data_IF_196941253874
#
_entry.id   IF_196941253874
#
_cell.length_a   1.000
_cell.length_b   1.000
_cell.length_c   1.000
_cell.angle_alpha   90.00
_cell.angle_beta   90.00
_cell.angle_gamma   90.00
#
_symmetry.space_group_name_H-M   'P 1'
#
loop_
_entity.id
_entity.type
_entity.pdbx_description
1 polymer ?
#
# COMPACT_ATOMS: atom_id res chain seq x y z
N UNK A 1 -12.76 10.06 -19.56
CA UNK A 1 -11.87 9.05 -20.41
C UNK A 1 -12.33 8.90 -21.65
N UNK A 2 -11.35 9.04 -22.86
CA UNK A 2 -11.81 9.19 -24.40
C UNK A 2 -12.21 7.79 -24.63
N UNK A 3 -12.75 7.16 -25.52
CA UNK A 3 -13.21 6.33 -25.92
C UNK A 3 -12.58 5.30 -26.57
N UNK A 4 -11.40 5.70 -27.41
CA UNK A 4 -10.01 5.47 -28.07
C UNK A 4 -9.24 4.75 -26.20
N UNK A 5 -8.97 4.72 -25.77
CA UNK A 5 -8.52 4.20 -23.97
C UNK A 5 -9.47 3.56 -23.60
N UNK A 6 -10.84 3.69 -23.23
CA UNK A 6 -11.73 2.28 -23.22
C UNK A 6 -11.65 1.41 -23.92
N UNK A 7 -11.48 1.47 -25.58
CA UNK A 7 -11.21 0.45 -26.57
C UNK A 7 -9.87 -0.25 -26.14
N UNK A 8 -9.15 0.46 -25.98
CA UNK A 8 -7.39 -0.35 -26.06
C UNK A 8 -7.30 -1.15 -24.26
N UNK A 9 -8.10 -0.75 -23.36
CA UNK A 9 -8.02 -1.13 -22.55
C UNK A 9 -8.96 -2.63 -22.71
N UNK A 10 -10.26 -2.85 -23.03
CA UNK A 10 -10.59 -3.75 -23.75
C UNK A 10 -9.93 -4.68 -24.64
N UNK A 11 -9.03 -4.38 -25.34
CA UNK A 11 -8.30 -4.53 -26.36
C UNK A 11 -7.12 -5.34 -25.47
N UNK A 12 -6.17 -4.95 -24.56
CA UNK A 12 -5.70 -5.20 -23.58
C UNK A 12 -5.86 -6.22 -22.29
N UNK A 13 -7.36 -6.19 -22.14
CA UNK A 13 -7.75 -6.73 -21.30
C UNK A 13 -8.42 -8.51 -21.61
N UNK A 14 -9.02 -8.01 -22.91
CA UNK A 14 -9.73 -9.28 -23.28
C UNK A 14 -9.04 -9.95 -24.72
N UNK A 15 -8.15 -8.64 -25.95
CA UNK A 15 -7.53 -9.34 -26.55
C UNK A 15 -5.87 -10.01 -27.04
N UNK A 16 -5.31 -9.34 -26.31
CA UNK A 16 -4.06 -9.55 -25.82
C UNK A 16 -3.53 -11.10 -25.11
N UNK A 17 -4.70 -12.03 -25.09
CA UNK A 17 -4.42 -13.07 -24.42
C UNK A 17 -4.67 -14.35 -25.65
N UNK A 18 -3.95 -15.49 -25.21
CA UNK A 18 -4.51 -16.72 -25.95
C UNK A 18 -5.74 -17.20 -25.79
N UNK A 19 -5.76 -18.07 -26.66
CA UNK A 19 -7.75 -18.64 -26.07
C UNK A 19 -7.77 -19.06 -24.59
N UNK A 20 -6.14 -19.45 -23.53
CA UNK A 20 -6.61 -19.19 -22.15
C UNK A 20 -6.69 -18.09 -21.30
N UNK A 21 -6.54 -17.05 -21.71
CA UNK A 21 -6.83 -15.71 -21.12
C UNK A 21 -8.33 -15.15 -21.39
N UNK A 22 -8.58 -15.87 -22.62
CA UNK A 22 -10.07 -15.72 -23.21
C UNK A 22 -10.74 -16.04 -21.94
N UNK A 23 -10.89 -17.74 -22.21
CA UNK A 23 -11.74 -18.70 -21.01
C UNK A 23 -11.45 -17.95 -19.89
N UNK A 24 -10.31 -17.85 -19.03
CA UNK A 24 -9.67 -17.17 -18.16
C UNK A 24 -10.88 -15.69 -17.80
N UNK A 25 -10.58 -15.21 -18.58
CA UNK A 25 -11.65 -13.65 -18.15
C UNK A 25 -12.98 -13.41 -18.25
N UNK A 26 -13.34 -14.99 -19.33
CA UNK A 26 -15.30 -14.84 -18.85
C UNK A 26 -15.39 -15.78 -18.02
N UNK A 27 -14.63 -17.03 -17.14
CA UNK A 27 -15.10 -17.72 -15.89
C UNK A 27 -14.71 -16.69 -15.37
N UNK A 28 -14.25 -15.87 -14.92
CA UNK A 28 -13.72 -14.30 -13.77
C UNK A 28 -15.24 -13.66 -13.83
N UNK A 29 -15.70 -13.31 -15.09
CA UNK A 29 -16.57 -12.75 -15.33
C UNK A 29 -18.27 -13.18 -14.47
N UNK A 30 -18.13 -14.39 -15.12
CA UNK A 30 -18.88 -15.44 -14.63
C UNK A 30 -18.96 -15.81 -12.78
N UNK A 31 -17.84 -15.73 -12.67
CA UNK A 31 -17.70 -15.76 -11.41
C UNK A 31 -17.89 -14.79 -10.95
N UNK A 32 -18.14 -13.35 -10.87
CA UNK A 32 -18.52 -11.97 -10.40
C UNK A 32 -19.77 -12.59 -10.56
N UNK A 33 -20.28 -12.87 -11.52
CA UNK A 33 -22.07 -12.56 -11.88
C UNK A 33 -22.35 -13.54 -10.61
N UNK A 34 -21.82 -14.51 -10.42
CA UNK A 34 -22.42 -16.07 -9.07
C UNK A 34 -22.11 -15.10 -8.02
N UNK A 35 -20.96 -14.53 -7.75
CA UNK A 35 -21.22 -13.45 -6.47
C UNK A 35 -21.64 -12.48 -5.94
N UNK A 36 -22.59 -12.31 -6.87
CA UNK A 36 -23.51 -10.70 -6.74
C UNK A 36 -24.48 -11.87 -6.63
N UNK A 37 -24.59 -13.36 -7.00
CA UNK A 37 -26.18 -14.02 -7.12
C UNK A 37 -26.55 -14.95 -5.73
N UNK A 38 -25.42 -15.08 -5.05
CA UNK A 38 -25.25 -15.84 -4.42
C UNK A 38 -26.63 -15.57 -3.17
N UNK A 39 -26.85 -16.68 -2.38
CA UNK A 39 -27.56 -16.39 -1.05
C UNK A 39 -26.77 -15.89 -0.18
N UNK A 40 -27.54 -15.36 1.06
CA UNK A 40 -26.86 -14.67 2.09
C UNK A 40 -25.77 -13.65 1.96
N UNK A 41 -25.85 -13.12 0.64
CA UNK A 41 -24.90 -11.83 0.54
C UNK A 41 -25.39 -10.54 0.40
N UNK A 42 -26.59 -10.33 1.16
CA UNK A 42 -27.16 -8.82 0.80
C UNK A 42 -26.43 -8.16 1.42
N UNK A 43 -25.88 -7.52 2.39
CA UNK A 43 -25.02 -6.49 2.80
C UNK A 43 -23.93 -6.10 1.42
N UNK A 44 -23.07 -7.49 1.29
CA UNK A 44 -22.38 -7.19 -0.04
C UNK A 44 -23.10 -6.65 -1.29
N UNK A 45 -24.00 -7.47 -1.87
CA UNK A 45 -24.58 -6.85 -3.16
C UNK A 45 -25.16 -5.23 -3.24
N UNK A 46 -25.39 -4.80 -1.73
CA UNK A 46 -25.79 -3.40 -1.34
C UNK A 46 -24.59 -2.79 -1.36
N UNK A 47 -23.80 -2.91 -0.98
CA UNK A 47 -22.31 -2.41 -1.01
C UNK A 47 -21.52 -1.97 -2.09
N UNK A 48 -21.77 -3.31 -3.70
CA UNK A 48 -21.32 -3.29 -4.97
C UNK A 48 -22.18 -2.39 -5.68
N UNK A 49 -23.66 -2.77 -5.36
CA UNK A 49 -24.92 -1.75 -6.06
C UNK A 49 -24.45 -0.12 -5.90
N UNK A 50 -24.02 -0.27 -4.68
CA UNK A 50 -23.97 1.66 -3.88
C UNK A 50 -22.92 1.76 -4.82
N UNK A 51 -21.79 1.01 -5.55
CA UNK A 51 -20.29 1.34 -5.77
C UNK A 51 -20.29 1.31 -7.15
N UNK A 52 -21.20 0.99 -7.97
CA UNK A 52 -21.52 0.80 -9.31
C UNK A 52 -22.25 2.15 -9.75
N UNK A 53 -23.14 2.30 -9.04
CA UNK A 53 -23.86 3.09 -8.93
C UNK A 53 -23.20 4.86 -8.75
N UNK A 54 -22.46 4.36 -7.80
CA UNK A 54 -21.68 5.80 -7.80
C UNK A 54 -20.70 6.33 -8.75
N UNK A 55 -20.34 5.22 -9.08
CA UNK A 55 -19.27 5.04 -10.61
C UNK A 55 -19.58 5.42 -11.82
N UNK A 56 -21.29 4.93 -11.90
CA UNK A 56 -22.02 5.65 -13.27
C UNK A 56 -22.81 7.06 -13.05
N UNK A 57 -22.62 7.50 -11.89
CA UNK A 57 -23.42 8.90 -11.59
C UNK A 57 -22.02 9.77 -11.56
N UNK A 58 -21.20 9.32 -11.26
CA UNK A 58 -19.53 10.21 -10.99
C UNK A 58 -20.23 11.03 -9.40
N UNK A 59 -21.07 10.27 -8.73
CA UNK A 59 -21.76 11.16 -7.51
C UNK A 59 -21.25 10.62 -6.75
N UNK A 60 -19.51 10.25 -6.21
CA UNK A 60 -19.08 10.23 -5.14
C UNK A 60 -18.60 11.64 -4.61
N UNK A 61 -19.63 12.58 -3.64
CA UNK A 61 -19.65 13.48 -3.46
C UNK A 61 -18.48 13.45 -1.92
N UNK A 62 -17.11 14.37 -2.18
CA UNK A 62 -16.11 14.26 -1.30
C UNK A 62 -16.68 14.43 -0.05
N UNK A 63 -16.12 14.09 1.07
CA UNK A 63 -16.63 14.31 2.27
C UNK A 63 -15.42 15.03 2.98
N UNK A 64 -15.63 16.07 3.36
CA UNK A 64 -14.98 17.19 4.08
C UNK A 64 -15.12 17.48 5.85
N UNK A 65 -13.99 17.44 6.70
CA UNK A 65 -14.16 17.25 7.65
C UNK A 65 -13.71 15.59 8.53
N UNK A 66 -14.73 15.66 9.56
CA UNK A 66 -14.65 14.09 10.24
C UNK A 66 -13.52 13.50 10.03
N UNK A 67 -12.08 13.54 9.93
CA UNK A 67 -10.96 13.01 10.14
C UNK A 67 -10.58 12.05 11.54
N UNK A 68 -10.97 12.80 12.68
CA UNK A 68 -10.67 11.77 13.59
C UNK A 68 -11.65 10.85 14.12
N UNK A 69 -12.73 10.61 13.76
CA UNK A 69 -13.77 9.55 14.14
C UNK A 69 -13.89 8.88 12.70
N UNK A 70 -12.59 9.15 11.54
CA UNK A 70 -12.61 8.14 10.26
C UNK A 70 -11.24 7.59 10.56
N UNK A 71 -10.25 8.22 11.36
CA UNK A 71 -8.89 7.92 11.63
C UNK A 71 -9.18 6.81 12.83
N UNK A 72 -10.35 7.07 14.13
CA UNK A 72 -10.65 5.86 15.02
C UNK A 72 -10.89 4.87 14.19
N UNK A 73 -12.04 4.81 13.67
CA UNK A 73 -12.80 3.80 12.74
C UNK A 73 -11.54 2.75 12.40
N UNK A 74 -10.92 3.35 11.84
CA UNK A 74 -9.61 2.68 11.03
C UNK A 74 -8.73 2.01 12.03
N UNK A 75 -8.60 2.96 12.92
CA UNK A 75 -7.54 1.76 14.16
C UNK A 75 -8.77 0.89 14.29
N UNK A 76 -9.72 0.88 14.87
CA UNK A 76 -10.45 -0.25 15.49
C UNK A 76 -10.90 -1.51 14.76
N UNK A 77 -10.71 -0.74 13.02
CA UNK A 77 -10.64 -2.26 12.29
C UNK A 77 -9.64 -2.97 12.16
N UNK A 78 -8.40 -1.97 12.12
CA UNK A 78 -6.99 -2.59 11.88
C UNK A 78 -6.86 -3.41 13.78
N UNK A 79 -7.36 -2.86 14.46
CA UNK A 79 -7.41 -4.11 16.05
C UNK A 79 -7.96 -5.00 15.90
N UNK A 80 -9.33 -5.03 15.30
CA UNK A 80 -10.09 -6.39 15.10
C UNK A 80 -9.25 -7.17 14.08
N UNK A 81 -9.04 -7.08 13.08
CA UNK A 81 -7.52 -7.66 12.55
C UNK A 81 -6.64 -8.93 13.01
N UNK A 82 -6.14 -7.78 14.07
CA UNK A 82 -5.07 -8.24 15.35
C UNK A 82 -5.91 -9.28 15.95
N UNK A 83 -7.12 -8.58 16.69
CA UNK A 83 -7.80 -9.95 17.36
C UNK A 83 -8.11 -11.21 16.86
N UNK A 84 -8.57 -11.00 15.86
CA UNK A 84 -9.24 -12.02 15.03
C UNK A 84 -8.22 -13.41 14.63
N UNK A 85 -6.93 -13.16 14.62
CA UNK A 85 -6.08 -13.92 15.08
C UNK A 85 -5.34 -13.93 15.94
N UNK A 86 -4.81 -15.35 16.84
CA UNK A 86 -4.34 -15.87 17.98
C UNK A 86 -2.88 -15.43 18.51
N UNK A 87 -2.27 -15.16 17.39
CA UNK A 87 -0.95 -14.99 16.89
C UNK A 87 0.00 -13.38 17.37
N UNK A 88 -0.79 -12.29 17.63
CA UNK A 88 -0.40 -10.90 17.64
C UNK A 88 0.26 -10.12 16.14
N UNK A 89 0.16 -11.31 15.28
CA UNK A 89 -0.35 -10.37 13.96
C UNK A 89 -1.57 -9.36 13.38
N UNK A 90 -1.32 -8.96 12.29
CA UNK A 90 -2.52 -8.41 11.41
C UNK A 90 -3.11 -9.14 10.48
N UNK A 91 -4.81 -9.66 10.57
CA UNK A 91 -5.40 -10.39 9.40
C UNK A 91 -4.74 -9.57 8.26
N UNK A 92 -4.47 -10.20 6.68
CA UNK A 92 -4.70 -9.36 5.86
C UNK A 92 -5.53 -8.95 4.91
N UNK A 93 -6.77 -9.20 5.77
CA UNK A 93 -7.57 -8.53 5.67
C UNK A 93 -8.92 -9.13 5.85
N UNK A 94 -10.29 -8.41 5.32
CA UNK A 94 -11.43 -9.13 5.33
C UNK A 94 -12.29 -9.22 4.43
N UNK A 95 -12.69 -10.36 3.59
CA UNK A 95 -13.44 -10.34 3.07
C UNK A 95 -14.72 -11.32 3.06
N UNK A 96 -15.65 -10.30 2.75
CA UNK A 96 -17.41 -10.35 2.98
C UNK A 96 -17.72 -11.34 2.53
N UNK A 97 -17.47 -12.03 0.98
CA UNK A 97 -17.48 -13.05 0.25
C UNK A 97 -16.36 -13.85 -0.19
N UNK A 98 -16.55 -15.48 -0.20
CA UNK A 98 -15.58 -16.50 -0.88
C UNK A 98 -15.33 -15.75 -1.81
N UNK A 99 -14.05 -15.64 -2.23
CA UNK A 99 -13.24 -15.79 -3.67
C UNK A 99 -12.33 -16.70 -3.96
N UNK A 100 -12.92 -17.58 -4.46
CA UNK A 100 -11.72 -18.60 -5.24
C UNK A 100 -12.12 -19.51 -3.88
N UNK A 101 -12.98 -19.79 -3.07
CA UNK A 101 -12.08 -20.92 -1.95
C UNK A 101 -11.91 -21.06 -0.68
N UNK A 102 -11.25 -19.59 -0.37
CA UNK A 102 -10.86 -19.33 0.75
C UNK A 102 -11.83 -18.43 2.02
N UNK A 103 -13.17 -19.17 1.38
CA UNK A 103 -14.01 -18.69 2.19
C UNK A 103 -14.21 -17.26 2.73
N UNK A 104 -15.48 -16.70 3.82
CA UNK A 104 -15.47 -15.54 4.22
C UNK A 104 -14.63 -15.02 5.25
N UNK A 105 -14.66 -13.53 5.87
CA UNK A 105 -13.93 -13.30 6.82
C UNK A 105 -12.66 -12.87 6.80
N UNK A 106 -12.12 -12.62 8.02
CA UNK A 106 -10.98 -12.30 8.03
C UNK A 106 -9.93 -13.39 7.35
N UNK A 107 -8.83 -13.14 7.10
CA UNK A 107 -7.90 -13.79 6.20
C UNK A 107 -6.65 -14.03 7.76
N UNK A 108 -5.77 -14.76 7.42
CA UNK A 108 -4.65 -15.19 8.16
C UNK A 108 -4.01 -14.00 8.71
N UNK A 109 -2.65 -13.65 9.55
CA UNK A 109 -1.81 -12.54 9.94
C UNK A 109 -0.90 -12.87 8.50
N UNK A 110 -0.55 -11.27 8.20
CA UNK A 110 0.60 -11.20 6.93
C UNK A 110 1.61 -10.41 7.69
N UNK A 111 2.91 -10.85 7.77
CA UNK A 111 4.32 -10.06 8.20
C UNK A 111 4.25 -8.53 7.52
N UNK A 112 4.57 -8.75 6.07
CA UNK A 112 4.77 -7.53 5.21
C UNK A 112 4.26 -6.46 6.12
N UNK A 113 2.37 -6.99 5.84
CA UNK A 113 1.54 -5.63 6.65
C UNK A 113 1.58 -5.31 7.63
N UNK A 114 1.38 -6.26 8.77
CA UNK A 114 1.83 -5.93 10.51
C UNK A 114 3.04 -4.97 10.30
N UNK A 115 3.85 -5.10 9.99
CA UNK A 115 5.61 -4.66 10.17
C UNK A 115 5.05 -3.30 9.76
N UNK A 116 4.57 -2.59 8.23
CA UNK A 116 4.19 -1.08 8.41
C UNK A 116 3.19 -1.01 8.95
N UNK A 117 2.09 -1.36 9.49
CA UNK A 117 0.97 -0.66 10.46
C UNK A 117 1.35 -0.70 12.17
N UNK A 118 2.86 -1.38 12.74
CA UNK A 118 3.17 -0.28 13.61
C UNK A 118 3.68 0.82 13.48
N UNK A 119 4.13 1.01 12.43
CA UNK A 119 4.65 2.55 12.27
C UNK A 119 3.68 3.68 12.67
N UNK A 120 2.21 3.26 11.72
CA UNK A 120 0.71 4.22 11.58
C UNK A 120 0.01 4.35 13.08
N UNK A 121 0.21 3.01 13.85
CA UNK A 121 -0.50 3.44 15.31
C UNK A 121 0.27 3.75 16.18
N UNK A 122 1.29 3.52 16.13
CA UNK A 122 2.32 4.42 17.10
C UNK A 122 2.42 5.51 16.66
N UNK A 123 2.05 6.53 15.55
CA UNK A 123 2.55 7.90 15.38
C UNK A 123 0.68 8.38 15.83
N UNK A 124 -0.22 7.48 15.35
CA UNK A 124 -1.47 7.75 15.76
C UNK A 124 -1.64 7.91 17.42
N UNK A 125 -1.18 6.56 18.26
CA UNK A 125 -1.11 6.77 19.50
C UNK A 125 -0.66 8.10 20.27
N UNK A 126 0.40 8.56 20.03
CA UNK A 126 1.51 9.63 19.94
C UNK A 126 0.90 10.71 19.99
N UNK A 127 -0.47 10.83 18.87
CA UNK A 127 -0.65 12.20 18.57
C UNK A 127 -2.15 12.33 19.56
N UNK A 128 -2.64 11.08 19.91
CA UNK A 128 -4.09 11.26 20.82
C UNK A 128 -3.88 10.55 22.04
N UNK A 129 -2.36 10.23 22.26
CA UNK A 129 -2.16 9.44 23.76
C UNK A 129 -2.94 8.37 23.98
N UNK A 130 -3.47 7.73 23.29
CA UNK A 130 -4.26 6.21 23.37
C UNK A 130 -2.88 5.20 23.39
N UNK A 131 -2.33 5.00 25.03
CA UNK A 131 -1.54 3.81 25.18
C UNK A 131 -2.33 2.19 24.76
N UNK A 132 -3.33 2.20 25.15
CA UNK A 132 -4.31 0.75 24.29
C UNK A 132 -3.46 1.03 22.96
N UNK A 133 -3.42 1.28 21.79
CA UNK A 133 -3.11 1.18 20.39
C UNK A 133 -1.53 1.47 20.51
N UNK A 134 -0.77 1.69 21.26
CA UNK A 134 0.48 1.71 21.41
C UNK A 134 0.81 0.15 21.84
N UNK A 135 0.66 -0.27 23.18
CA UNK A 135 0.66 -1.53 23.20
C UNK A 135 0.09 -3.00 22.26
N UNK A 136 -1.00 -2.34 21.64
CA UNK A 136 -1.10 -3.39 20.60
C UNK A 136 -0.53 -3.37 19.14
N UNK A 137 0.40 -2.42 18.83
CA UNK A 137 1.29 -2.36 18.37
C UNK A 137 2.72 -2.58 18.44
N UNK A 138 2.98 -2.61 19.47
CA UNK A 138 4.08 -3.61 20.08
C UNK A 138 3.90 -4.97 20.63
N UNK A 139 2.61 -5.21 20.56
CA UNK A 139 2.55 -6.57 20.02
C UNK A 139 2.76 -7.38 18.88
N UNK A 140 2.46 -6.30 17.82
CA UNK A 140 2.24 -6.84 16.32
C UNK A 140 4.60 -7.10 16.24
N UNK A 141 5.04 -6.11 16.75
CA UNK A 141 6.21 -5.50 16.77
C UNK A 141 7.29 -6.96 17.45
N UNK A 142 6.90 -7.44 18.57
CA UNK A 142 7.23 -8.70 19.24
C UNK A 142 6.68 -9.59 18.22
N UNK A 143 5.24 -9.91 17.86
CA UNK A 143 5.45 -11.21 16.93
C UNK A 143 6.04 -11.16 15.69
N UNK A 144 6.37 -10.11 15.16
CA UNK A 144 7.29 -10.06 13.99
C UNK A 144 9.06 -10.66 14.46
N UNK A 145 9.19 -10.06 15.54
CA UNK A 145 10.70 -11.08 15.96
C UNK A 145 10.13 -12.02 16.12
N UNK A 146 8.88 -12.88 16.82
CA UNK A 146 9.09 -14.44 16.92
C UNK A 146 9.25 -14.97 15.55
N UNK A 147 8.40 -14.26 14.47
CA UNK A 147 8.22 -14.76 12.74
C UNK A 147 9.36 -14.80 12.25
N UNK A 148 10.19 -13.55 12.42
CA UNK A 148 11.73 -13.54 11.83
C UNK A 148 12.90 -14.73 11.39
N UNK A 149 12.90 -15.07 10.23
CA UNK A 149 13.71 -16.17 9.77
C UNK A 149 15.06 -15.51 10.24
N UNK A 150 16.09 -17.30 10.47
CA UNK A 150 16.90 -17.44 11.00
C UNK A 150 18.24 -16.63 10.24
N UNK A 151 17.90 -15.85 9.05
CA UNK A 151 19.01 -15.63 8.55
C UNK A 151 18.88 -13.91 8.70
N UNK A 152 17.89 -13.32 9.55
CA UNK A 152 17.51 -12.34 9.28
C UNK A 152 15.96 -11.40 8.60
N UNK A 153 16.13 -12.09 7.43
CA UNK A 153 14.80 -11.83 6.33
C UNK A 153 13.36 -11.94 6.97
N UNK A 154 12.77 -11.56 6.46
CA UNK A 154 11.33 -11.91 6.49
C UNK A 154 10.88 -12.65 5.47
N UNK A 155 9.61 -13.24 5.24
CA UNK A 155 8.98 -14.52 4.69
C UNK A 155 8.33 -13.37 3.48
N UNK A 156 8.02 -14.12 2.35
CA UNK A 156 7.17 -13.23 1.74
C UNK A 156 5.80 -14.67 1.85
N UNK A 157 4.59 -13.60 1.90
CA UNK A 157 3.34 -14.45 2.08
C UNK A 157 3.07 -14.91 3.13
N UNK A 158 1.61 -15.56 3.99
CA UNK A 158 1.69 -15.41 4.94
C UNK A 158 2.84 -16.52 6.09
N UNK A 159 2.82 -16.89 7.53
CA UNK A 159 3.80 -17.70 8.08
C UNK A 159 3.26 -18.91 7.51
N UNK A 160 4.63 -19.82 6.86
CA UNK A 160 4.52 -21.02 6.87
C UNK A 160 5.58 -21.50 7.41
N UNK A 161 5.79 -23.19 7.35
CA UNK A 161 6.55 -24.13 8.02
C UNK A 161 7.81 -23.67 7.61
N UNK A 162 9.37 -23.66 8.08
CA UNK A 162 10.55 -23.45 7.67
C UNK A 162 11.10 -24.07 6.51
N UNK A 163 10.58 -25.34 5.80
CA UNK A 163 11.04 -25.68 4.82
C UNK A 163 10.18 -25.06 3.63
N UNK A 164 9.23 -24.26 3.71
CA UNK A 164 8.20 -23.23 2.70
C UNK A 164 8.79 -21.82 2.71
N UNK A 165 9.58 -21.41 3.42
CA UNK A 165 9.71 -20.30 3.82
C UNK A 165 10.55 -19.84 2.78
N UNK A 166 10.25 -18.46 1.67
CA UNK A 166 11.34 -17.84 1.22
C UNK A 166 11.19 -16.34 1.50
N UNK A 167 12.43 -16.01 1.73
CA UNK A 167 13.06 -14.66 2.06
C UNK A 167 12.48 -13.58 1.03
N UNK A 168 11.62 -12.27 1.51
CA UNK A 168 11.14 -11.23 0.45
C UNK A 168 11.85 -9.99 1.05
N UNK A 169 12.72 -8.95 0.14
CA UNK A 169 13.44 -8.31 0.50
C UNK A 169 11.97 -6.97 1.01
N UNK A 170 11.12 -7.04 0.25
CA UNK A 170 10.04 -6.18 0.36
C UNK A 170 9.06 -6.44 1.56
N UNK A 171 9.25 -7.58 1.98
CA UNK A 171 8.29 -7.59 3.39
C UNK A 171 9.36 -7.53 4.66
N UNK A 172 11.10 -7.69 3.91
CA UNK A 172 11.51 -7.19 5.30
C UNK A 172 11.94 -5.94 5.52
N UNK A 173 11.64 -4.94 4.37
CA UNK A 173 11.82 -4.21 4.39
C UNK A 173 10.78 -3.10 5.36
N UNK A 174 9.73 -3.95 5.18
CA UNK A 174 8.62 -3.26 5.72
C UNK A 174 8.12 -3.43 7.21
N UNK A 175 8.71 -4.49 7.77
CA UNK A 175 8.64 -5.22 9.06
C UNK A 175 10.09 -4.46 9.48
N UNK A 176 10.94 -4.11 8.67
CA UNK A 176 12.44 -3.44 9.20
C UNK A 176 11.62 -1.72 9.43
N UNK A 177 10.57 -1.15 9.04
CA UNK A 177 10.07 0.32 9.49
C UNK A 177 9.44 -0.07 10.54
N UNK A 178 8.80 -1.13 10.61
CA UNK A 178 7.90 -0.84 11.97
C UNK A 178 8.96 -1.29 12.84
N UNK A 179 9.86 -2.20 12.89
CA UNK A 179 10.82 -2.15 14.17
C UNK A 179 11.52 -0.66 14.49
N UNK A 180 11.79 0.04 13.50
CA UNK A 180 12.24 1.47 13.36
C UNK A 180 11.56 2.05 14.63
N UNK A 181 10.44 1.85 14.36
CA UNK A 181 9.12 2.42 14.60
C UNK A 181 8.66 2.10 16.39
N UNK A 182 8.97 1.19 16.53
CA UNK A 182 8.74 0.20 17.90
C UNK A 182 9.91 0.53 18.74
N UNK A 183 11.27 0.48 18.43
CA UNK A 183 12.49 0.68 18.99
C UNK A 183 12.32 2.15 19.38
N UNK A 184 11.86 2.82 18.82
CA UNK A 184 12.21 4.16 19.01
C UNK A 184 11.22 4.70 20.48
N UNK A 185 9.50 3.67 20.24
CA UNK A 185 8.90 4.02 21.24
C UNK A 185 9.42 3.54 22.69
N UNK A 186 10.11 2.22 22.66
CA UNK A 186 10.22 1.30 23.32
C UNK A 186 11.61 1.29 24.19
N UNK A 187 12.48 1.50 22.93
CA UNK A 187 14.15 1.53 23.14
C UNK A 187 14.58 -0.27 23.61
N UNK A 188 13.63 -1.28 23.47
CA UNK A 188 13.31 -2.26 23.52
C UNK A 188 15.10 -2.94 22.81
N UNK A 189 16.48 -3.22 23.20
CA UNK A 189 17.12 -4.43 22.95
C UNK A 189 16.78 -5.08 21.94
N UNK A 190 15.90 -6.41 21.92
CA UNK A 190 15.31 -7.24 21.06
C UNK A 190 15.06 -6.99 19.80
N UNK A 191 14.48 -5.50 20.04
CA UNK A 191 13.31 -5.27 18.69
C UNK A 191 14.83 -5.07 17.68
N UNK A 192 15.73 -3.94 18.52
CA UNK A 192 16.84 -3.11 17.63
C UNK A 192 17.76 -4.35 17.13
N UNK A 193 17.90 -5.33 17.49
CA UNK A 193 18.70 -6.80 17.03
C UNK A 193 18.18 -7.28 15.85
N UNK A 194 16.83 -7.53 16.13
CA UNK A 194 15.96 -8.11 15.32
C UNK A 194 15.74 -7.16 14.12
N UNK A 195 15.99 -6.02 13.78
CA UNK A 195 16.18 -4.74 13.26
C UNK A 195 16.84 -4.72 12.67
N UNK A 196 18.50 -4.75 13.15
CA UNK A 196 19.67 -4.84 12.72
C UNK A 196 19.96 -5.97 11.67
N UNK A 197 19.61 -7.34 11.95
CA UNK A 197 19.87 -8.53 11.34
C UNK A 197 18.57 -8.25 9.55
N UNK A 198 17.67 -7.87 10.01
CA UNK A 198 16.92 -7.62 8.44
C UNK A 198 17.11 -6.20 7.79
N UNK A 199 18.29 -5.08 8.26
CA UNK A 199 18.89 -4.04 7.64
C UNK A 199 20.38 -4.68 7.15
N UNK A 200 20.46 -5.70 7.48
CA UNK A 200 22.17 -6.30 7.34
C UNK A 200 21.62 -7.67 5.97
N UNK A 201 21.02 -8.30 6.60
CA UNK A 201 20.01 -8.90 5.63
C UNK A 201 19.66 -8.44 4.26
N UNK A 202 19.49 -7.14 4.23
CA UNK A 202 18.58 -6.16 3.20
C UNK A 202 19.90 -5.47 2.28
N UNK A 203 21.05 -5.27 2.90
CA UNK A 203 22.12 -4.55 2.17
C UNK A 203 23.12 -5.34 1.66
N UNK A 204 22.86 -7.10 2.06
CA UNK A 204 23.76 -7.83 1.66
C UNK A 204 22.84 -8.68 0.30
N UNK A 205 21.70 -8.16 0.18
CA UNK A 205 20.67 -9.00 -0.80
C UNK A 205 21.00 -7.91 -2.05
N UNK A 206 21.70 -6.50 -1.95
CA UNK A 206 21.72 -5.68 -3.06
C UNK A 206 22.75 -6.18 -4.05
N UNK A 207 22.79 -6.06 -5.46
CA UNK A 207 23.79 -5.97 -6.02
C UNK A 207 24.52 -5.19 -6.10
N UNK A 208 25.54 -5.25 -7.19
CA UNK A 208 26.71 -4.21 -7.43
C UNK A 208 25.90 -2.76 -8.15
N UNK A 209 24.65 -2.65 -8.43
CA UNK A 209 23.89 -1.95 -8.97
C UNK A 209 22.88 -1.72 -8.06
N UNK A 210 22.63 -2.02 -6.85
CA UNK A 210 21.54 -1.45 -6.54
C UNK A 210 20.41 -2.00 -5.87
N UNK A 211 20.31 -2.89 -6.48
CA UNK A 211 18.74 -3.43 -7.00
C UNK A 211 18.96 -4.79 -6.07
N UNK A 212 17.85 -5.29 -5.74
CA UNK A 212 17.75 -6.52 -4.48
C UNK A 212 17.21 -7.82 -5.51
N UNK A 213 17.93 -8.59 -4.87
CA UNK A 213 18.32 -10.30 -5.71
C UNK A 213 17.01 -10.89 -5.20
N UNK A 214 16.62 -10.93 -4.36
CA UNK A 214 15.35 -11.70 -3.53
C UNK A 214 14.33 -11.19 -3.29
N UNK A 215 13.03 -11.27 -3.92
CA UNK A 215 11.91 -10.75 -3.90
C UNK A 215 10.44 -11.55 -3.75
N UNK A 216 11.08 -13.03 -3.03
CA UNK A 216 9.94 -13.62 -2.99
C UNK A 216 9.87 -15.05 -4.12
N UNK A 217 8.57 -15.67 -3.43
CA UNK A 217 8.36 -16.73 -4.30
C UNK A 217 7.73 -16.58 -5.69
N UNK A 218 7.03 -15.11 -5.81
CA UNK A 218 6.15 -14.66 -7.11
C UNK A 218 6.83 -13.96 -7.96
N UNK A 219 8.25 -13.56 -7.87
CA UNK A 219 9.34 -12.45 -8.94
C UNK A 219 10.68 -13.18 -8.88
N UNK A 220 11.16 -13.87 -10.06
CA UNK A 220 12.17 -14.77 -10.48
C UNK A 220 13.15 -13.48 -9.61
N UNK A 221 14.06 -14.32 -9.17
CA UNK A 221 15.31 -13.98 -8.54
C UNK A 221 15.88 -12.93 -9.44
N UNK A 222 16.60 -11.53 -9.26
CA UNK A 222 17.58 -10.73 -9.95
C UNK A 222 16.46 -9.98 -11.06
N UNK A 223 15.57 -10.14 -10.88
CA UNK A 223 14.54 -9.63 -11.23
C UNK A 223 14.19 -7.91 -11.19
N UNK A 224 14.58 -6.74 -11.70
CA UNK A 224 14.55 -5.82 -11.25
C UNK A 224 12.58 -5.01 -10.84
N UNK A 225 12.81 -4.52 -9.99
CA UNK A 225 11.35 -4.08 -8.95
C UNK A 225 11.71 -2.72 -8.59
N UNK A 226 11.29 -2.09 -9.29
CA UNK A 226 11.36 -0.38 -8.67
C UNK A 226 10.51 -0.04 -7.53
N UNK A 227 9.24 -0.58 -7.21
CA UNK A 227 8.83 -0.24 -6.17
C UNK A 227 9.62 -0.92 -4.89
N UNK A 228 10.50 -1.71 -4.66
CA UNK A 228 11.19 -2.07 -3.31
C UNK A 228 12.38 -0.69 -3.01
N UNK A 229 12.04 0.77 -3.48
CA UNK A 229 12.37 1.79 -2.93
C UNK A 229 11.84 2.06 -1.46
N UNK A 230 10.78 1.72 -1.28
CA UNK A 230 10.50 2.19 -0.06
C UNK A 230 11.07 0.98 1.30
N UNK A 231 11.83 0.28 0.85
CA UNK A 231 12.79 -0.68 1.81
C UNK A 231 14.08 0.37 1.54
N UNK A 232 14.39 1.17 1.07
CA UNK A 232 15.45 1.76 1.25
C UNK A 232 14.86 2.83 2.14
N UNK A 233 13.73 3.63 2.58
CA UNK A 233 13.89 4.10 3.24
C UNK A 233 13.64 3.69 4.73
N UNK A 234 13.32 2.11 4.58
CA UNK A 234 13.55 1.43 5.87
C UNK A 234 14.44 1.46 6.39
N UNK A 235 15.57 0.83 5.74
CA UNK A 235 17.37 0.63 5.91
C UNK A 235 17.88 2.47 6.32
N UNK A 236 16.83 3.27 5.11
CA UNK A 236 17.96 4.70 5.94
C UNK A 236 17.67 5.13 7.34
N UNK A 237 16.36 4.59 7.60
CA UNK A 237 15.97 4.96 8.92
C UNK A 237 16.50 4.10 9.94
N UNK A 238 16.84 3.09 9.76
CA UNK A 238 17.70 2.31 10.76
C UNK A 238 19.35 3.22 10.57
N UNK A 239 19.66 3.47 9.45
CA UNK A 239 21.26 3.59 9.56
C UNK A 239 20.62 5.20 10.33
N UNK A 240 19.84 6.03 10.67
CA UNK A 240 20.02 6.97 11.71
C UNK A 240 19.75 6.46 13.09
N UNK A 241 19.07 5.53 13.04
CA UNK A 241 19.32 4.92 14.61
C UNK A 241 20.15 4.46 14.84
N UNK A 242 20.79 3.80 14.19
CA UNK A 242 21.99 3.05 14.83
C UNK A 242 23.27 3.49 14.40
N UNK A 243 23.51 4.79 13.91
CA UNK A 243 24.42 5.96 13.51
C UNK A 243 25.15 5.11 12.84
N UNK A 244 25.20 4.15 11.86
CA UNK A 244 25.89 3.62 10.88
C UNK A 244 25.62 3.83 10.07
N UNK A 245 26.69 4.78 8.86
CA UNK A 245 26.52 5.45 7.21
C UNK A 245 26.60 4.70 6.57
N UNK A 246 26.81 3.27 7.01
CA UNK A 246 26.55 2.08 5.48
C UNK A 246 25.23 1.72 4.87
N UNK A 247 24.54 1.89 5.98
CA UNK A 247 22.66 1.42 5.64
C UNK A 247 22.41 2.43 5.15
N UNK A 248 22.54 4.19 5.87
CA UNK A 248 22.34 5.15 4.54
C UNK A 248 23.00 4.84 3.26
N UNK A 249 23.83 5.09 2.59
CA UNK A 249 24.77 4.60 1.69
C UNK A 249 23.84 3.44 0.76
N UNK A 250 24.04 2.42 1.21
CA UNK A 250 22.72 1.08 0.72
C UNK A 250 21.90 1.63 0.36
N UNK A 251 20.61 2.80 1.28
CA UNK A 251 19.61 3.26 0.89
C UNK A 251 19.89 4.00 -0.60
N UNK A 252 21.36 5.02 -0.45
CA UNK A 252 21.00 5.90 -1.70
C UNK A 252 21.31 4.96 -2.86
N UNK A 253 21.61 4.17 -2.56
CA UNK A 253 22.49 2.91 -3.81
C UNK A 253 20.92 2.67 -4.41
N UNK A 254 20.24 2.24 -3.62
CA UNK A 254 19.12 1.68 -3.84
C UNK A 254 18.35 2.32 -4.54
N UNK A 255 18.24 3.71 -4.24
CA UNK A 255 17.09 4.86 -5.00
C UNK A 255 17.96 5.09 -6.35
N UNK A 256 19.04 5.51 -5.82
CA UNK A 256 19.81 5.69 -7.26
C UNK A 256 19.38 4.49 -8.73
N UNK A 257 19.62 3.37 -8.00
CA UNK A 257 19.53 2.03 -9.09
C UNK A 257 18.04 2.38 -9.58
N UNK A 258 17.11 2.78 -8.81
CA UNK A 258 15.23 3.11 -9.03
C UNK A 258 15.35 4.15 -10.11
N UNK A 259 15.99 5.02 -9.92
CA UNK A 259 15.77 6.27 -11.03
C UNK A 259 16.44 6.09 -12.25
N UNK A 260 17.62 5.55 -12.41
CA UNK A 260 18.00 4.82 -13.65
C UNK A 260 16.77 4.26 -14.35
N UNK A 261 15.87 3.48 -13.95
CA UNK A 261 14.81 3.19 -14.62
C UNK A 261 13.72 4.08 -14.92
N UNK A 262 13.54 5.50 -14.00
CA UNK A 262 12.55 6.78 -14.69
C UNK A 262 12.97 7.27 -15.66
N UNK A 263 11.84 6.95 -16.79
CA UNK A 263 11.84 7.94 -18.20
C UNK A 263 11.70 9.26 -17.88
N UNK A 264 11.71 9.87 -19.25
CA UNK A 264 11.87 11.32 -19.58
C UNK A 264 10.18 11.73 -18.88
N UNK A 265 9.12 11.38 -18.78
CA UNK A 265 7.85 11.69 -18.85
C UNK A 265 7.87 11.23 -17.20
N UNK A 266 8.15 11.15 -16.61
CA UNK A 266 8.35 9.98 -15.16
C UNK A 266 7.88 9.15 -14.82
N UNK A 267 7.42 8.51 -15.84
CA UNK A 267 7.49 7.02 -15.57
C UNK A 267 8.24 6.39 -15.05
N UNK A 268 8.22 5.30 -14.18
CA UNK A 268 8.74 4.02 -13.63
C UNK A 268 8.93 2.74 -14.51
N UNK A 269 9.84 2.40 -15.02
CA UNK A 269 10.08 0.83 -15.57
C UNK A 269 9.91 0.10 -14.52
N UNK A 270 9.50 -1.35 -14.65
CA UNK A 270 9.63 -2.40 -13.82
C UNK A 270 8.78 -2.19 -12.40
N UNK A 271 7.74 -1.20 -12.60
CA UNK A 271 7.25 -1.03 -11.28
C UNK A 271 5.90 -1.67 -10.75
N UNK A 272 5.96 -2.70 -10.86
CA UNK A 272 4.98 -3.66 -10.92
C UNK A 272 5.29 -5.26 -10.39
N UNK A 273 4.35 -5.48 -9.39
CA UNK A 273 4.05 -6.87 -9.23
C UNK A 273 4.31 -7.83 -10.35
N UNK A 274 3.29 -8.03 -11.38
CA UNK A 274 2.81 -9.09 -12.13
C UNK A 274 2.44 -8.07 -13.33
N UNK A 275 2.12 -6.96 -13.68
CA UNK A 275 1.88 -6.04 -14.69
C UNK A 275 2.88 -5.07 -15.16
N UNK A 276 4.07 -5.29 -15.72
CA UNK A 276 5.21 -4.08 -15.74
C UNK A 276 4.63 -3.19 -16.51
N UNK A 277 3.81 -3.51 -17.78
CA UNK A 277 2.98 -2.58 -19.06
C UNK A 277 2.28 -1.63 -18.28
N UNK A 278 1.85 -2.04 -17.19
CA UNK A 278 0.73 -0.94 -16.57
C UNK A 278 0.91 -1.67 -15.20
N UNK A 279 1.54 -0.89 -14.35
CA UNK A 279 1.70 -0.78 -12.73
C UNK A 279 0.52 -0.40 -12.16
N UNK A 280 0.07 -0.80 -10.87
CA UNK A 280 -0.97 0.07 -10.02
C UNK A 280 -0.58 1.12 -10.02
N UNK A 281 -1.45 1.90 -9.05
CA UNK A 281 -1.14 3.51 -8.57
C UNK A 281 -0.91 2.82 -7.41
N UNK A 282 -0.71 2.03 -6.35
CA UNK A 282 -0.41 1.74 -5.04
C UNK A 282 1.13 1.05 -5.16
N UNK A 283 1.83 0.24 -6.32
CA UNK A 283 3.12 0.14 -6.45
C UNK A 283 4.10 1.46 -7.12
N UNK A 284 3.27 2.39 -7.68
CA UNK A 284 3.79 3.75 -8.16
C UNK A 284 3.90 4.63 -6.34
N UNK A 285 2.87 4.44 -5.92
CA UNK A 285 3.10 4.92 -4.36
C UNK A 285 4.14 4.12 -3.40
N UNK A 286 4.40 3.30 -3.52
CA UNK A 286 5.88 2.79 -2.88
C UNK A 286 7.26 3.65 -3.14
N UNK A 287 6.86 3.30 -4.82
CA UNK A 287 8.53 4.08 -5.10
C UNK A 287 8.50 5.39 -4.82
N UNK A 288 7.24 6.21 -5.51
CA UNK A 288 7.14 7.73 -5.19
C UNK A 288 7.36 8.02 -3.89
N UNK A 289 6.87 7.30 -2.43
CA UNK A 289 6.81 7.60 -1.27
C UNK A 289 8.75 7.22 -0.96
N UNK A 290 9.43 5.94 -1.25
CA UNK A 290 10.70 5.26 -1.08
C UNK A 290 11.76 6.51 -1.46
N UNK A 291 11.78 6.88 -2.62
CA UNK A 291 12.35 8.18 -3.25
C UNK A 291 12.08 9.55 -3.06
N UNK A 292 11.06 10.01 -2.19
CA UNK A 292 10.69 11.01 -1.58
C UNK A 292 11.37 10.89 -0.47
N UNK A 293 11.02 10.37 0.72
CA UNK A 293 11.43 9.95 1.91
C UNK A 293 13.11 9.84 2.06
N UNK A 294 14.16 9.26 1.64
CA UNK A 294 15.26 9.13 1.29
C UNK A 294 15.82 10.20 0.67
N UNK A 295 15.13 10.70 -0.52
CA UNK A 295 15.56 12.03 -0.56
C UNK A 295 15.59 13.38 0.50
N UNK A 296 14.28 13.48 0.87
CA UNK A 296 14.17 14.59 2.21
C UNK A 296 15.08 14.35 3.39
N UNK A 297 15.55 13.28 3.67
CA UNK A 297 16.53 12.96 4.85
C UNK A 297 18.00 13.48 4.48
N UNK A 298 18.22 12.72 3.45
CA UNK A 298 19.88 12.78 2.44
C UNK A 298 20.11 13.75 1.90
N UNK A 299 19.05 15.64 2.02
CA UNK A 299 18.73 16.16 1.21
C UNK A 299 19.71 16.15 -0.32
N UNK A 300 19.05 15.63 -0.93
CA UNK A 300 18.88 15.14 -2.34
C UNK A 300 17.97 15.41 -3.27
N UNK A 301 17.90 16.85 -4.04
CA UNK A 301 17.08 17.41 -4.41
C UNK A 301 16.64 16.77 -6.17
N UNK A 302 17.64 16.13 -6.59
CA UNK A 302 17.61 15.02 -7.94
C UNK A 302 16.14 14.14 -7.69
N UNK A 303 16.26 13.40 -6.34
CA UNK A 303 15.46 12.14 -5.91
C UNK A 303 13.73 13.32 -5.85
N UNK A 304 13.91 14.46 -5.28
CA UNK A 304 12.41 15.34 -5.10
C UNK A 304 12.22 15.46 -6.62
N UNK A 305 12.62 16.03 -7.13
CA UNK A 305 12.41 16.05 -8.53
C UNK A 305 11.95 15.32 -9.54
N UNK A 306 12.52 13.87 -9.01
CA UNK A 306 11.86 12.90 -9.97
C UNK A 306 10.68 12.75 -9.65
N UNK A 307 10.21 12.16 -8.06
CA UNK A 307 9.19 12.46 -7.51
C UNK A 307 8.08 13.61 -8.05
N UNK A 308 8.66 14.73 -8.17
CA UNK A 308 7.81 15.53 -8.48
C UNK A 308 7.75 15.55 -10.07
N UNK A 309 8.38 15.33 -10.92
CA UNK A 309 8.28 14.83 -12.43
C UNK A 309 6.95 13.36 -12.54
N UNK A 310 6.88 12.78 -11.79
CA UNK A 310 6.17 11.42 -11.68
C UNK A 310 4.42 11.65 -11.07
N UNK A 311 4.64 12.66 -10.28
CA UNK A 311 3.25 13.66 -9.78
C UNK A 311 2.89 14.41 -10.66
N UNK A 312 3.74 15.48 -11.36
CA UNK A 312 3.15 16.28 -12.43
C UNK A 312 2.79 15.74 -13.65
N UNK A 313 3.20 14.49 -13.80
CA UNK A 313 2.39 13.69 -14.97
C UNK A 313 1.10 12.90 -14.70
N UNK A 314 0.93 12.79 -13.04
CA UNK A 314 -0.17 11.63 -13.01
C UNK A 314 -1.04 12.21 -12.74
N UNK A 315 -1.10 13.09 -11.74
CA UNK A 315 -1.96 14.57 -10.98
C UNK A 315 -3.02 14.57 -12.05
N UNK A 316 -2.83 15.09 -13.62
CA UNK A 316 -3.45 15.41 -14.73
C UNK A 316 -4.76 14.51 -14.73
N UNK A 317 -4.59 13.42 -14.71
CA UNK A 317 -5.57 12.11 -14.78
C UNK A 317 -6.81 11.91 -13.58
N UNK A 318 -6.21 12.75 -12.44
CA UNK A 318 -7.50 12.82 -11.46
C UNK A 318 -8.65 13.47 -11.63
N UNK A 319 -9.66 13.08 -11.62
CA UNK A 319 -10.99 13.68 -11.38
C UNK A 319 -11.59 14.90 -10.18
N UNK A 320 -12.27 15.92 -10.56
CA UNK A 320 -12.61 17.02 -9.48
C UNK A 320 -12.93 16.22 -8.10
N UNK A 321 -13.68 15.17 -8.46
CA UNK A 321 -14.32 14.54 -6.87
C UNK A 321 -12.68 13.42 -6.09
N UNK A 322 -11.82 13.99 -6.85
CA UNK A 322 -10.86 12.64 -6.36
C UNK A 322 -10.60 11.18 -6.76
N UNK A 323 -11.51 10.68 -7.65
CA UNK A 323 -11.22 9.13 -8.84
C UNK A 323 -10.15 9.58 -9.10
N UNK A 324 -9.03 8.80 -9.43
CA UNK A 324 -8.13 8.46 -9.85
C UNK A 324 -8.07 7.31 -10.26
N UNK A 325 -7.74 7.02 -11.12
CA UNK A 325 -7.65 5.66 -12.12
C UNK A 325 -6.62 4.73 -11.62
N UNK A 326 -6.96 3.15 -10.95
CA UNK A 326 -5.94 2.73 -10.32
C UNK A 326 -4.77 2.05 -11.14
N UNK A 327 -4.55 2.29 -12.38
CA UNK A 327 -3.56 1.76 -13.53
C UNK A 327 -3.10 2.66 -14.63
N UNK A 328 -1.82 2.68 -14.70
CA UNK A 328 -1.61 3.45 -16.14
C UNK A 328 -0.72 2.70 -17.28
N UNK A 329 -0.73 3.36 -18.32
CA UNK A 329 0.31 3.25 -19.23
C UNK A 329 1.54 4.17 -19.23
N UNK A 330 2.87 3.34 -20.20
CA UNK A 330 3.91 3.68 -19.78
C UNK A 330 3.52 5.90 -20.72
N UNK A 331 2.60 6.00 -20.99
CA UNK A 331 2.09 7.14 -21.19
C UNK A 331 1.40 7.94 -20.34
N UNK A 332 0.92 7.40 -19.41
CA UNK A 332 0.15 7.83 -18.36
C UNK A 332 -1.56 8.07 -18.65
N UNK A 333 -1.67 7.17 -19.65
CA UNK A 333 -3.21 6.98 -20.14
C UNK A 333 -3.64 5.77 -19.00
N UNK A 334 -4.73 5.56 -18.90
CA UNK A 334 -5.17 5.13 -17.87
C UNK A 334 -5.64 3.83 -18.37
N UNK A 335 -5.01 2.81 -17.79
CA UNK A 335 -4.95 1.25 -17.79
C UNK A 335 -5.80 0.60 -17.37
N UNK A 336 -6.99 0.61 -16.65
CA UNK A 336 -8.58 0.62 -15.76
C UNK A 336 -9.22 1.34 -15.58
N UNK A 337 -10.39 0.64 -15.48
CA UNK A 337 -12.15 1.48 -15.13
C UNK A 337 -11.98 1.65 -13.62
N UNK A 338 -11.07 1.13 -12.72
CA UNK A 338 -11.43 0.87 -11.36
C UNK A 338 -10.00 1.68 -10.52
N UNK A 339 -10.66 2.62 -9.28
CA UNK A 339 -9.52 2.95 -8.91
C UNK A 339 -8.58 2.00 -7.57
N UNK A 340 -7.75 2.32 -7.61
CA UNK A 340 -6.67 1.38 -6.41
C UNK A 340 -6.83 2.37 -5.13
N UNK A 341 -7.82 1.76 -4.03
CA UNK A 341 -7.86 3.34 -2.64
C UNK A 341 -6.93 3.25 -2.06
N UNK A 342 -5.65 2.11 -2.02
CA UNK A 342 -4.22 1.86 -1.31
C UNK A 342 -3.43 2.89 -2.45
N UNK A 343 -3.40 2.75 -3.56
CA UNK A 343 -2.58 3.33 -3.99
C UNK A 343 -2.89 5.57 -3.72
N UNK A 344 -4.29 5.78 -4.23
CA UNK A 344 -5.16 6.70 -3.93
C UNK A 344 -4.70 7.63 -2.31
N UNK A 345 -4.34 6.63 -1.66
CA UNK A 345 -3.98 6.92 -0.02
C UNK A 345 -2.61 7.13 -0.20
N UNK A 346 -1.75 6.55 -0.27
CA UNK A 346 -0.56 6.53 -0.75
C UNK A 346 0.27 8.21 -1.13
N UNK A 347 -0.78 7.94 -2.94
CA UNK A 347 -0.29 9.54 -3.73
C UNK A 347 -0.86 10.41 -2.76
N UNK A 348 -1.90 10.52 -1.67
CA UNK A 348 -1.85 11.33 -1.09
C UNK A 348 -1.10 11.73 -0.26
N UNK A 349 -0.65 11.03 0.64
CA UNK A 349 0.51 11.02 1.80
C UNK A 349 2.36 11.24 0.57
N UNK A 350 2.54 11.50 -0.38
CA UNK A 350 3.21 11.75 -1.08
C UNK A 350 3.31 13.12 -1.33
N UNK A 351 2.02 13.84 -1.67
CA UNK A 351 1.64 14.24 -2.41
C UNK A 351 1.62 15.73 -1.03
N UNK A 352 1.09 15.44 0.19
CA UNK A 352 0.86 16.36 1.48
C UNK A 352 2.48 16.58 1.73
N UNK A 353 3.44 15.17 1.92
CA UNK A 353 4.99 15.14 2.48
C UNK A 353 5.61 16.44 1.06
N UNK A 354 5.26 15.81 -0.20
CA UNK A 354 5.87 17.07 -1.35
C UNK A 354 5.91 18.46 -1.06
N UNK A 355 4.22 19.16 -0.68
CA UNK A 355 3.62 20.03 -0.99
C UNK A 355 4.51 20.63 0.44
N UNK A 356 4.76 20.13 1.62
CA UNK A 356 5.35 20.64 2.87
C UNK A 356 6.31 21.22 2.89
N UNK A 357 7.63 20.19 1.75
CA UNK A 357 8.79 20.64 1.37
C UNK A 357 9.00 21.62 0.59
N UNK A 358 7.92 22.00 -0.73
CA UNK A 358 8.28 22.64 -1.60
C UNK A 358 7.17 24.13 -1.75
N UNK A 359 6.49 24.01 -0.28
CA UNK A 359 5.75 25.08 -0.32
C UNK A 359 4.66 25.23 -1.41
N UNK A 360 4.00 24.32 -2.29
CA UNK A 360 3.38 24.65 -3.24
C UNK A 360 1.83 23.78 -3.01
N UNK A 361 1.18 24.45 -2.75
CA UNK A 361 -0.53 24.30 -2.53
C UNK A 361 -1.06 23.15 -3.34
N UNK A 362 -0.43 23.01 -4.57
CA UNK A 362 -0.84 22.44 -6.01
C UNK A 362 -1.05 21.13 -5.14
N UNK A 363 -0.28 20.55 -4.74
CA UNK A 363 -0.23 19.27 -4.18
C UNK A 363 -0.93 18.75 -2.93
N UNK A 364 -0.99 19.45 -1.98
CA UNK A 364 -1.63 19.61 -0.82
C UNK A 364 -3.32 19.98 -1.13
N UNK A 365 -3.55 20.10 -2.17
CA UNK A 365 -5.18 20.53 -2.80
C UNK A 365 -5.29 18.89 -3.26
N UNK A 366 -4.75 18.27 -4.31
CA UNK A 366 -4.67 17.15 -4.37
C UNK A 366 -4.78 16.10 -3.85
N UNK A 367 -3.78 16.11 -2.74
CA UNK A 367 -3.92 15.11 -1.63
C UNK A 367 -5.54 15.09 -0.69
N UNK A 368 -5.86 16.58 -0.41
CA UNK A 368 -7.13 16.79 0.15
C UNK A 368 -8.34 15.91 -0.47
N UNK A 369 -8.19 16.35 -2.54
CA UNK A 369 -9.44 15.46 -2.97
C UNK A 369 -9.27 14.28 -2.87
N UNK A 370 -8.03 13.60 -2.88
CA UNK A 370 -7.97 12.33 -2.51
C UNK A 370 -8.25 11.20 -1.42
N UNK A 371 -8.18 12.15 -0.59
CA UNK A 371 -8.41 12.22 1.04
C UNK A 371 -9.67 12.21 1.13
N UNK A 372 -10.93 13.81 0.90
CA UNK A 372 -11.84 13.58 1.05
C UNK A 372 -13.13 12.15 -0.05
N UNK A 373 -12.09 12.07 -1.19
CA UNK A 373 -12.61 10.68 -2.15
C UNK A 373 -13.02 9.44 -1.34
N UNK A 374 -11.80 9.51 -0.77
CA UNK A 374 -11.64 8.23 0.25
C UNK A 374 -12.46 7.78 1.37
N UNK A 375 -12.74 9.07 1.81
CA UNK A 375 -13.33 9.07 3.13
C UNK A 375 -14.94 8.96 2.67
N UNK A 376 -15.54 9.69 1.72
CA UNK A 376 -16.78 9.04 1.39
C UNK A 376 -16.24 7.43 0.76
N UNK A 377 -15.48 6.72 0.55
CA UNK A 377 -15.88 5.25 -0.13
C UNK A 377 -15.68 4.64 1.60
N UNK A 378 -15.16 5.30 2.72
CA UNK A 378 -14.76 4.60 4.04
C UNK A 378 -16.55 3.80 4.40
N UNK A 379 -16.80 2.80 4.60
CA UNK A 379 -18.03 2.36 5.50
C UNK A 379 -17.78 2.76 6.95
N UNK A 380 -18.62 3.95 7.17
CA UNK A 380 -18.73 3.58 8.93
C UNK A 380 -20.55 2.70 9.41
N UNK A 381 -21.41 2.57 8.76
CA UNK A 381 -22.49 1.92 8.62
C UNK A 381 -22.85 0.79 7.84
N UNK A 382 -22.03 -0.42 8.25
CA UNK A 382 -22.44 -1.29 7.15
C UNK A 382 -22.85 -2.69 8.37
N UNK A 383 -23.63 -3.45 7.58
CA UNK A 383 -24.46 -4.19 8.76
C UNK A 383 -23.38 -5.44 9.06
N UNK A 384 -22.55 -5.76 7.99
CA UNK A 384 -21.73 -6.36 8.49
C UNK A 384 -20.16 -5.78 8.91
N UNK A 385 -20.36 -6.18 10.65
CA UNK A 385 -19.22 -5.70 11.39
C UNK A 385 -17.32 -5.73 10.38
N UNK A 386 -17.14 -6.54 9.77
CA UNK A 386 -16.23 -6.65 9.19
C UNK A 386 -15.70 -5.56 8.09
N UNK A 387 -16.75 -4.98 7.67
CA UNK A 387 -16.74 -3.83 6.86
C UNK A 387 -16.58 -2.58 7.64
N UNK A 388 -16.86 -2.69 8.77
CA UNK A 388 -16.95 -0.94 9.42
C UNK A 388 -15.15 -0.60 9.76
N UNK A 389 -15.39 0.89 8.90
CA UNK A 389 -14.22 1.47 9.19
C UNK A 389 -12.90 0.74 8.16
N UNK A 390 -13.14 0.18 7.25
CA UNK A 390 -12.34 0.05 6.46
C UNK A 390 -12.13 0.92 5.28
N UNK A 391 -11.36 0.36 4.25
CA UNK A 391 -11.01 0.78 2.77
C UNK A 391 -10.66 -0.20 1.89
N UNK A 392 -11.65 -0.62 1.16
CA UNK A 392 -11.42 -1.65 0.03
C UNK A 392 -10.45 -1.40 -0.78
N UNK A 393 -10.08 -2.72 -1.06
CA UNK A 393 -8.77 -2.57 -2.24
C UNK A 393 -9.15 -2.23 -3.82
N UNK A 394 -10.36 -1.66 -4.05
CA UNK A 394 -10.75 -1.10 -5.27
C UNK A 394 -11.73 -0.62 -4.81
N UNK A 395 -11.94 0.70 -6.01
CA UNK A 395 -13.69 1.24 -6.79
C UNK A 395 -14.11 0.99 -7.47
N UNK A 396 -15.14 0.69 -8.63
CA UNK A 396 -16.15 -0.37 -7.26
C UNK A 396 -14.93 -1.36 -6.86
N UNK A 397 -15.60 -2.02 -5.68
CA UNK A 397 -15.01 -3.38 -5.01
C UNK A 397 -14.86 -4.60 -5.65
N UNK A 398 -15.62 -4.54 -7.06
CA UNK A 398 -15.02 -6.01 -8.12
C UNK A 398 -14.06 -5.13 -8.93
N UNK A 399 -13.21 -4.31 -8.39
CA UNK A 399 -12.06 -3.83 -9.08
C UNK A 399 -11.02 -5.02 -8.65
N UNK A 400 -9.98 -4.61 -10.08
CA UNK A 400 -8.98 -6.15 -10.30
C UNK A 400 -8.09 -6.40 -9.56
N UNK A 401 -7.92 -5.01 -8.13
CA UNK A 401 -7.30 -5.07 -7.36
C UNK A 401 -7.65 -5.57 -6.15
N UNK A 402 -7.54 -6.70 -5.38
CA UNK A 402 -8.08 -7.16 -4.00
C UNK A 402 -9.35 -6.86 -4.17
N UNK A 403 -9.87 -7.69 -4.94
CA UNK A 403 -11.56 -7.74 -5.54
C UNK A 403 -11.99 -7.84 -4.49
N UNK A 404 -13.73 -7.62 -3.93
CA UNK A 404 -14.37 -7.89 -2.74
C UNK A 404 -13.52 -8.11 -1.47
N UNK A 405 -12.51 -7.15 -1.32
CA UNK A 405 -11.82 -7.69 -0.29
C UNK A 405 -11.57 -6.20 0.26
N UNK A 406 -11.10 -6.00 1.61
CA UNK A 406 -10.99 -5.06 2.54
C UNK A 406 -9.13 -4.99 2.80
N UNK A 407 -8.31 -4.86 2.17
CA UNK A 407 -6.78 -5.62 2.54
C UNK A 407 -6.55 -4.43 4.30
N UNK A 408 -5.36 -4.61 4.74
CA UNK A 408 -5.29 -4.22 5.79
C UNK A 408 -4.69 -2.90 5.78
N UNK A 409 -3.40 -2.57 4.50
CA UNK A 409 -2.64 -1.74 3.65
C UNK A 409 -3.56 -0.32 3.14
N UNK A 410 -4.56 -0.96 2.90
CA UNK A 410 -5.50 0.58 2.33
C UNK A 410 -6.32 0.78 3.43
N UNK A 411 -6.69 0.47 4.50
CA UNK A 411 -6.87 0.89 5.75
C UNK A 411 -5.83 1.91 7.00
N UNK A 412 -4.75 1.07 6.30
CA UNK A 412 -3.42 1.77 7.60
C UNK A 412 -2.71 2.81 6.28
N UNK A 413 -3.10 3.01 4.95
CA UNK A 413 -2.68 4.31 4.07
C UNK A 413 -3.54 5.34 4.08
N UNK A 414 -4.66 4.75 4.69
CA UNK A 414 -5.95 6.20 4.54
C UNK A 414 -5.88 6.36 5.81
N UNK A 415 -5.17 5.86 7.39
CA UNK A 415 -4.64 6.08 8.56
C UNK A 415 -3.95 7.67 8.39
N UNK A 416 -2.99 7.21 7.82
CA UNK A 416 -1.70 8.07 7.57
C UNK A 416 -2.28 9.20 7.03
N UNK A 417 -2.81 8.97 6.06
CA UNK A 417 -3.30 10.47 4.64
C UNK A 417 -3.93 10.95 6.30
N UNK A 418 -5.26 10.62 6.73
CA UNK A 418 -6.04 11.23 7.72
C UNK A 418 -5.12 12.12 8.51
N UNK A 419 -4.32 11.33 9.42
CA UNK A 419 -3.35 12.28 10.01
C UNK A 419 -2.58 13.32 9.45
N UNK A 420 -2.14 13.46 7.93
CA UNK A 420 -1.02 13.99 7.78
C UNK A 420 -2.54 15.53 7.13
N UNK A 421 -3.56 14.95 6.49
CA UNK A 421 -4.54 15.96 6.44
C UNK A 421 -5.25 17.12 7.60
N UNK A 422 -4.75 16.27 8.88
CA UNK A 422 -5.34 16.37 10.07
C UNK A 422 -4.42 18.01 10.77
N UNK A 423 -2.97 17.01 10.55
CA UNK A 423 -1.93 17.86 10.99
C UNK A 423 -1.98 19.58 10.21
N UNK A 424 -2.03 19.58 8.80
CA UNK A 424 -2.14 20.24 7.98
C UNK A 424 -3.29 21.66 8.37
N UNK A 425 -4.35 21.47 8.70
CA UNK A 425 -5.80 21.98 9.12
C UNK A 425 -5.45 22.44 10.54
N UNK A 426 -4.42 22.00 11.15
CA UNK A 426 -4.28 22.95 12.54
C UNK A 426 -3.40 23.64 12.52
N UNK A 427 -2.50 23.80 11.03
CA UNK A 427 -1.15 25.01 11.23
C UNK A 427 -1.94 26.10 10.55
#
# INVERSE_FOLDING_TARGET
MRLGTIARIIKDTYYKGSLKTTYWAASHFMAEVRALWAPGRDAFRGEVGRGLWRFATDAVMPIRGENEQRARAAVDWILRGQSSSPDGGVALGYFPCDDGGAGSGWRVSYPETTGYIITSLLAYAKSGGDTAVADAAMRMAHWEVDVQMPTGAVQGGPVCPPERQTAAAFNTGMVLDGWCSAYVHSGEPRILEAARRAADWLVDDLDEQGYYKTNGAFVSRGEIKTYTCLCAWAIYRFGEISGEERYKQAAIRSIEAALRQQQANGWFAHNCLTRSDAPLTHTIGYTLQGVLEVGLAAGRSDFVDAVRRTLDALLPNMQASGYLPGRFYADWEPAGLSSCLTGSAQLAIVCYRLAGHLGEARYADAADKLVDYLKALQSLRSEDPGCVGAIAGSFPILGAYMRSGYPNWATKYFLDALMLQQARLRT
#
